data_IF_254223425368
#
_entry.id   IF_254223425368
#
_cell.length_a   1.000
_cell.length_b   1.000
_cell.length_c   1.000
_cell.angle_alpha   90.00
_cell.angle_beta   90.00
_cell.angle_gamma   90.00
#
_symmetry.space_group_name_H-M   'P 1'
#
loop_
_entity.id
_entity.type
_entity.pdbx_description
1 polymer ?
#
# COMPACT_ATOMS: atom_id res chain seq x y z
N UNK A 1 4.84 -2.65 25.62
CA UNK A 1 3.63 -3.89 25.23
C UNK A 1 3.92 -3.37 23.21
N UNK A 2 4.06 -4.75 23.22
CA UNK A 2 3.37 -4.85 21.48
C UNK A 2 2.58 -4.58 20.63
N UNK A 3 1.84 -3.43 20.26
CA UNK A 3 0.65 -3.24 19.44
C UNK A 3 0.45 -4.43 18.53
N UNK A 4 -0.92 -4.50 18.69
CA UNK A 4 -1.45 -5.88 18.19
C UNK A 4 -1.73 -5.44 16.60
N UNK A 5 -0.72 -6.44 15.51
CA UNK A 5 -0.78 -5.64 14.07
C UNK A 5 -1.09 -7.16 13.27
N UNK A 6 -2.12 -6.44 12.05
CA UNK A 6 -2.38 -7.62 11.13
C UNK A 6 -1.84 -7.05 9.62
N UNK A 7 -1.66 -7.79 8.90
CA UNK A 7 -1.02 -7.59 7.83
C UNK A 7 -2.33 -8.40 6.91
N UNK A 8 -3.09 -7.23 5.78
CA UNK A 8 -4.36 -7.53 5.04
C UNK A 8 -3.85 -7.37 3.30
N UNK A 9 -4.52 -8.59 3.08
CA UNK A 9 -3.66 -8.97 1.85
C UNK A 9 -5.09 -9.20 1.08
N UNK A 10 -5.37 -8.25 -0.11
CA UNK A 10 -6.71 -8.69 -1.10
C UNK A 10 -6.05 -9.54 -2.01
N UNK A 11 -6.52 -10.45 -2.74
CA UNK A 11 -5.93 -11.33 -3.66
C UNK A 11 -7.20 -11.70 -4.63
N UNK A 12 -6.65 -11.48 -5.89
CA UNK A 12 -7.37 -12.52 -6.87
C UNK A 12 -6.59 -13.34 -7.78
N UNK A 13 -6.38 -14.03 -8.10
CA UNK A 13 -5.69 -15.37 -9.19
C UNK A 13 -4.37 -14.77 -8.73
N UNK A 14 -3.84 -14.85 -7.70
CA UNK A 14 -1.86 -15.12 -7.38
C UNK A 14 -1.21 -15.95 -7.32
N UNK A 15 -1.85 -17.06 -7.77
CA UNK A 15 -1.37 -18.50 -7.90
C UNK A 15 0.15 -18.65 -7.46
N UNK A 16 0.96 -17.70 -9.08
CA UNK A 16 2.02 -17.62 -9.09
C UNK A 16 3.10 -16.59 -7.94
N UNK A 17 2.39 -16.06 -7.02
CA UNK A 17 3.17 -15.01 -6.44
C UNK A 17 2.75 -14.51 -5.01
N UNK A 18 1.52 -14.99 -4.67
CA UNK A 18 0.89 -14.90 -3.08
C UNK A 18 1.94 -15.62 -2.15
N UNK A 19 2.73 -16.71 -2.38
CA UNK A 19 3.59 -18.01 -1.83
C UNK A 19 4.81 -16.95 -1.54
N UNK A 20 5.62 -16.19 -2.40
CA UNK A 20 6.94 -15.14 -2.23
C UNK A 20 6.33 -14.33 -1.40
N UNK A 21 5.24 -13.60 -1.24
CA UNK A 21 4.63 -12.72 -0.56
C UNK A 21 4.57 -13.69 1.32
N UNK A 22 3.94 -14.55 1.16
CA UNK A 22 3.95 -15.43 2.69
C UNK A 22 5.58 -15.88 3.31
N UNK A 23 6.33 -16.50 2.82
CA UNK A 23 7.45 -16.71 2.58
C UNK A 23 8.22 -15.40 3.15
N UNK A 24 8.40 -13.91 2.56
CA UNK A 24 8.94 -12.94 3.00
C UNK A 24 8.28 -12.17 4.36
N UNK A 25 6.70 -12.50 4.66
CA UNK A 25 6.31 -12.28 5.77
C UNK A 25 6.72 -13.04 7.01
N UNK A 26 6.88 -14.65 6.77
CA UNK A 26 7.27 -15.65 7.73
C UNK A 26 9.08 -15.29 8.03
N UNK A 27 9.91 -14.49 7.39
CA UNK A 27 11.26 -13.92 7.95
C UNK A 27 11.27 -13.15 8.26
N UNK A 28 10.46 -11.78 8.97
CA UNK A 28 9.95 -11.14 9.55
C UNK A 28 10.59 -11.17 10.73
N UNK A 29 11.55 -9.94 11.40
CA UNK A 29 11.99 -9.40 12.42
C UNK A 29 11.39 -9.42 13.69
N UNK A 30 9.84 -9.19 13.34
CA UNK A 30 8.75 -8.83 14.68
C UNK A 30 8.54 -10.41 14.99
N UNK A 31 8.94 -11.64 14.88
CA UNK A 31 8.02 -12.56 15.39
C UNK A 31 7.25 -13.09 14.18
N UNK A 32 6.09 -13.76 15.15
CA UNK A 32 5.00 -14.24 14.52
C UNK A 32 4.23 -13.14 13.79
N UNK A 33 3.76 -12.84 12.78
CA UNK A 33 3.14 -12.08 11.72
C UNK A 33 1.46 -12.72 11.85
N UNK A 34 0.69 -11.78 11.87
CA UNK A 34 -1.05 -12.06 11.76
C UNK A 34 -1.19 -11.20 10.58
N UNK A 35 -2.01 -12.80 9.77
CA UNK A 35 -1.84 -12.35 8.20
C UNK A 35 -3.50 -12.73 8.21
N UNK A 36 -4.20 -11.46 7.12
CA UNK A 36 -5.64 -12.07 6.68
C UNK A 36 -5.44 -11.83 5.40
N UNK A 37 -5.93 -12.72 4.25
CA UNK A 37 -5.88 -13.23 2.93
C UNK A 37 -7.37 -13.16 2.46
N UNK A 38 -7.70 -12.18 1.89
CA UNK A 38 -9.08 -12.53 1.39
C UNK A 38 -8.96 -12.41 0.19
N UNK A 39 -9.16 -14.14 -0.54
CA UNK A 39 -9.74 -14.17 -1.86
C UNK A 39 -10.94 -13.42 -2.54
N UNK A 40 -10.85 -13.11 -3.73
CA UNK A 40 -11.88 -12.78 -4.27
C UNK A 40 -12.04 -13.00 -5.82
N UNK A 41 -13.11 -13.89 -5.68
CA UNK A 41 -13.57 -15.04 -7.08
C UNK A 41 -12.09 -15.29 -7.96
N UNK A 42 -11.59 -15.92 -6.78
CA UNK A 42 -10.29 -16.79 -7.24
C UNK A 42 -11.03 -18.57 -7.90
N UNK A 43 -9.97 -18.33 -9.08
CA UNK A 43 -10.28 -19.71 -9.83
C UNK A 43 -9.00 -20.22 -10.09
N UNK A 44 -8.23 -19.86 -9.67
CA UNK A 44 -6.78 -20.59 -9.88
C UNK A 44 -5.96 -21.24 -8.98
N UNK A 45 -4.97 -21.36 -8.67
CA UNK A 45 -4.66 -22.14 -6.77
C UNK A 45 -4.24 -21.70 -5.88
N UNK A 46 -4.67 -20.01 -5.88
CA UNK A 46 -4.18 -19.25 -4.94
C UNK A 46 -4.48 -20.10 -3.44
N UNK A 47 -5.66 -20.31 -3.35
CA UNK A 47 -6.03 -20.73 -2.14
C UNK A 47 -5.21 -21.68 -1.65
N UNK A 48 -4.61 -22.69 -2.49
CA UNK A 48 -3.68 -24.09 -2.13
C UNK A 48 -2.61 -23.59 -1.87
N UNK A 49 -1.90 -22.33 -2.86
CA UNK A 49 -0.92 -21.47 -2.10
C UNK A 49 -0.79 -21.19 -0.72
N UNK A 50 -2.08 -20.62 -0.23
CA UNK A 50 -2.22 -19.90 0.89
C UNK A 50 -2.06 -20.85 2.22
N UNK A 51 -2.93 -21.97 1.73
CA UNK A 51 -3.05 -23.29 3.10
C UNK A 51 -1.83 -23.97 2.92
N UNK A 52 -0.59 -24.30 1.79
CA UNK A 52 0.53 -24.83 2.10
C UNK A 52 1.45 -23.53 2.59
N UNK A 53 1.90 -22.69 2.51
CA UNK A 53 2.50 -21.75 3.31
C UNK A 53 2.23 -21.48 4.83
N UNK A 54 0.62 -21.49 5.54
CA UNK A 54 0.31 -21.44 6.40
C UNK A 54 0.95 -23.01 7.12
N UNK A 55 1.01 -24.17 6.25
CA UNK A 55 1.22 -25.37 7.15
C UNK A 55 3.11 -25.55 7.29
N UNK A 56 3.70 -24.51 6.19
CA UNK A 56 4.96 -24.55 6.08
C UNK A 56 5.58 -23.95 7.23
N UNK A 57 4.79 -22.34 7.51
CA UNK A 57 5.40 -21.33 8.48
C UNK A 57 4.43 -20.76 9.41
N UNK A 58 3.37 -22.27 10.36
CA UNK A 58 2.62 -21.88 10.82
C UNK A 58 2.86 -21.32 11.82
N UNK A 59 4.37 -21.32 12.92
CA UNK A 59 4.73 -20.72 14.33
C UNK A 59 4.92 -19.48 13.85
N UNK A 60 5.14 -19.03 12.27
CA UNK A 60 6.00 -18.00 11.86
C UNK A 60 4.91 -17.00 11.36
N UNK A 61 3.44 -17.78 10.43
CA UNK A 61 2.41 -16.78 10.34
C UNK A 61 1.05 -17.56 10.88
N UNK A 62 0.31 -16.27 11.60
CA UNK A 62 -0.89 -16.61 11.95
C UNK A 62 -1.89 -16.20 10.67
N UNK A 63 -2.31 -17.45 9.46
CA UNK A 63 -3.08 -16.73 8.81
C UNK A 63 -4.17 -17.07 8.82
N UNK A 64 -5.61 -16.11 8.59
CA UNK A 64 -6.71 -16.34 8.13
C UNK A 64 -7.38 -16.17 7.07
N UNK A 65 -7.21 -16.69 6.16
CA UNK A 65 -7.79 -17.10 4.88
C UNK A 65 -9.13 -17.01 4.86
N UNK A 66 -10.15 -16.24 4.23
CA UNK A 66 -11.42 -15.66 3.60
C UNK A 66 -11.50 -16.02 2.33
N UNK A 67 -12.60 -16.61 1.76
CA UNK A 67 -12.95 -17.09 0.64
C UNK A 67 -14.44 -16.66 0.37
N UNK A 68 -14.02 -15.41 -0.78
CA UNK A 68 -15.70 -15.07 -1.23
C UNK A 68 -15.75 -14.63 -2.62
N UNK A 69 -16.55 -15.32 -2.92
CA UNK A 69 -17.33 -14.99 -4.28
C UNK A 69 -18.35 -13.76 -4.33
N UNK A 70 -18.55 -12.63 -5.21
CA UNK A 70 -19.32 -11.67 -5.71
C UNK A 70 -20.28 -12.46 -6.40
N UNK A 71 -21.38 -12.35 -6.78
CA UNK A 71 -22.56 -12.38 -7.60
C UNK A 71 -22.15 -11.68 -8.37
N UNK A 72 -21.46 -10.45 -8.86
CA UNK A 72 -20.72 -9.24 -10.11
C UNK A 72 -19.45 -10.22 -9.85
N UNK A 73 -18.68 -10.87 -11.16
CA UNK A 73 -17.43 -11.35 -11.20
C UNK A 73 -16.56 -9.87 -11.81
N UNK A 74 -17.22 -8.42 -12.03
CA UNK A 74 -16.25 -7.87 -11.84
C UNK A 74 -15.12 -7.30 -10.69
N UNK A 75 -13.98 -6.85 -11.51
CA UNK A 75 -12.61 -6.47 -10.64
C UNK A 75 -13.53 -5.87 -9.96
N UNK A 76 -12.70 -5.76 -8.03
CA UNK A 76 -13.26 -4.77 -6.93
C UNK A 76 -12.36 -4.80 -6.64
N UNK A 77 -11.28 -4.49 -6.49
CA UNK A 77 -10.00 -4.46 -5.41
C UNK A 77 -10.74 -3.61 -4.02
N UNK A 78 -11.46 -2.35 -4.07
CA UNK A 78 -12.32 -1.74 -2.87
C UNK A 78 -12.64 -3.56 -2.42
N UNK A 79 -13.63 -4.09 -2.46
CA UNK A 79 -13.88 -4.75 -1.43
C UNK A 79 -13.58 -6.24 -1.09
N UNK A 80 -12.54 -6.47 -1.65
CA UNK A 80 -10.82 -7.55 -1.27
C UNK A 80 -10.66 -7.15 -0.19
N UNK A 81 -10.37 -5.92 -0.38
CA UNK A 81 -9.45 -5.27 0.50
C UNK A 81 -10.05 -4.52 1.72
N UNK A 82 -11.14 -4.24 1.58
CA UNK A 82 -12.14 -3.98 3.11
C UNK A 82 -12.48 -5.06 3.40
N UNK A 83 -12.69 -6.46 2.96
CA UNK A 83 -12.79 -7.89 3.90
C UNK A 83 -11.29 -7.87 4.35
N UNK A 84 -10.45 -7.68 3.89
CA UNK A 84 -9.24 -8.27 4.48
C UNK A 84 -8.74 -7.37 5.64
N UNK A 85 -9.06 -6.04 5.38
CA UNK A 85 -8.76 -5.11 6.16
C UNK A 85 -9.88 -4.63 7.61
N UNK A 86 -11.27 -5.11 7.44
CA UNK A 86 -12.34 -5.83 8.59
C UNK A 86 -11.64 -6.70 8.81
N UNK A 87 -11.49 -7.65 8.54
CA UNK A 87 -11.30 -8.94 9.23
C UNK A 87 -9.97 -8.90 10.46
N UNK A 88 -9.04 -7.97 9.61
CA UNK A 88 -7.65 -7.67 10.52
C UNK A 88 -8.17 -6.90 11.84
N UNK A 89 -9.37 -5.76 11.06
CA UNK A 89 -9.60 -5.09 12.50
C UNK A 89 -10.44 -5.91 13.69
N UNK A 90 -10.90 -6.31 13.60
CA UNK A 90 -11.36 -7.84 14.47
C UNK A 90 -10.54 -8.37 15.11
N UNK A 91 -9.47 -8.71 14.30
CA UNK A 91 -8.25 -9.55 15.04
C UNK A 91 -7.01 -8.47 16.24
N UNK A 92 -7.17 -7.51 15.71
CA UNK A 92 -6.16 -6.26 16.37
C UNK A 92 -6.86 -5.66 17.51
N UNK A 93 -8.27 -5.46 17.15
CA UNK A 93 -8.86 -4.16 17.74
C UNK A 93 -8.75 -3.06 17.67
N UNK A 94 -9.77 -2.01 18.26
CA UNK A 94 -9.32 -0.45 18.22
C UNK A 94 -7.91 0.20 18.06
N UNK A 95 -7.14 -0.63 18.69
CA UNK A 95 -5.61 0.04 19.09
C UNK A 95 -4.60 -0.87 18.40
N UNK A 96 -5.13 -1.47 17.55
CA UNK A 96 -4.14 -2.18 16.76
C UNK A 96 -3.82 -1.21 15.44
N UNK A 97 -3.07 -2.16 14.65
CA UNK A 97 -2.10 -1.24 13.39
C UNK A 97 -2.62 -2.57 12.10
N UNK A 98 -3.20 -1.92 11.13
CA UNK A 98 -3.45 -2.51 10.10
C UNK A 98 -2.72 -2.13 9.24
N UNK A 99 -1.82 -3.60 8.22
CA UNK A 99 -1.26 -3.23 7.39
C UNK A 99 -1.33 -3.63 5.88
N UNK A 100 -2.06 -3.03 4.99
CA UNK A 100 -2.20 -3.13 3.55
C UNK A 100 -1.09 -3.72 2.57
N UNK A 101 -1.53 -4.84 2.04
CA UNK A 101 0.06 -4.73 0.95
C UNK A 101 -0.63 -5.96 -0.68
N UNK A 102 -0.16 -5.74 -1.33
CA UNK A 102 -0.70 -6.67 -2.42
C UNK A 102 -0.36 -8.10 -2.64
N UNK A 103 -0.40 -8.55 -3.06
CA UNK A 103 -0.35 -10.08 -2.92
C UNK A 103 0.70 -10.82 -4.10
N UNK A 104 1.29 -9.51 -4.61
CA UNK A 104 2.53 -9.48 -5.87
C UNK A 104 3.81 -8.79 -5.06
N UNK A 105 3.58 -8.61 -3.96
CA UNK A 105 5.21 -8.35 -3.10
C UNK A 105 5.75 -8.61 -2.48
N UNK A 106 7.02 -8.30 -2.08
CA UNK A 106 7.91 -9.25 -0.93
C UNK A 106 8.75 -7.88 -0.42
N UNK A 107 8.18 -7.83 0.74
CA UNK A 107 8.57 -6.92 1.89
C UNK A 107 10.02 -7.00 2.23
N UNK A 108 10.75 -6.68 2.73
CA UNK A 108 12.22 -6.84 3.07
C UNK A 108 12.04 -7.34 4.64
N UNK A 109 12.86 -8.26 5.15
CA UNK A 109 12.69 -8.45 6.87
C UNK A 109 12.07 -7.93 7.75
N UNK A 110 12.44 -6.40 8.02
CA UNK A 110 11.91 -5.16 8.82
C UNK A 110 11.03 -4.54 8.57
N UNK A 111 10.37 -5.01 7.70
CA UNK A 111 9.09 -3.84 7.31
C UNK A 111 8.12 -4.02 8.09
N UNK A 112 7.69 -5.17 9.10
CA UNK A 112 6.56 -5.10 9.78
C UNK A 112 7.09 -4.53 10.88
N UNK A 113 8.49 -4.53 11.38
CA UNK A 113 8.97 -3.45 12.83
C UNK A 113 8.68 -2.18 12.17
N UNK A 114 9.51 -1.47 10.97
CA UNK A 114 9.31 -0.40 10.60
C UNK A 114 8.52 0.25 10.56
N UNK A 115 6.92 -0.51 9.91
CA UNK A 115 5.70 0.39 9.87
C UNK A 115 5.30 0.30 11.50
N UNK A 116 5.53 -1.01 12.51
CA UNK A 116 5.07 -0.51 13.47
C UNK A 116 5.70 0.87 14.43
N UNK A 117 7.35 0.79 13.73
CA UNK A 117 8.03 1.84 15.01
C UNK A 117 7.36 3.05 13.77
N UNK A 118 7.22 3.83 12.73
CA UNK A 118 6.32 5.09 12.20
C UNK A 118 5.06 5.07 13.14
N UNK A 119 4.16 3.96 13.37
CA UNK A 119 3.29 4.26 13.94
C UNK A 119 3.27 4.66 15.36
N UNK A 120 4.07 4.29 16.54
CA UNK A 120 4.61 4.33 17.51
C UNK A 120 4.83 5.79 17.46
N UNK A 121 6.30 6.59 16.46
CA UNK A 121 6.76 7.63 16.23
C UNK A 121 5.36 8.77 16.35
N UNK A 122 3.94 8.43 16.30
CA UNK A 122 2.86 9.35 16.31
C UNK A 122 2.32 9.47 14.88
N UNK A 123 2.58 8.62 13.84
CA UNK A 123 2.20 8.59 12.50
C UNK A 123 0.78 7.93 12.54
N UNK A 124 -0.56 8.29 11.87
CA UNK A 124 -1.67 7.85 11.70
C UNK A 124 -1.41 7.06 10.85
N UNK A 125 -0.71 7.54 9.18
CA UNK A 125 -0.27 6.40 8.28
C UNK A 125 1.00 6.39 7.68
N UNK A 126 1.37 5.53 7.59
CA UNK A 126 2.70 5.53 7.27
C UNK A 126 2.50 4.82 5.31
N UNK A 127 3.02 5.48 4.78
CA UNK A 127 3.31 4.81 3.02
C UNK A 127 4.53 4.16 3.03
N UNK A 128 5.21 3.51 2.39
CA UNK A 128 6.00 2.59 2.07
C UNK A 128 6.05 2.77 0.89
N UNK A 129 7.97 3.43 0.27
CA UNK A 129 8.38 2.91 -1.26
C UNK A 129 8.42 2.16 -1.96
N UNK A 130 7.63 2.28 -2.74
CA UNK A 130 7.39 1.05 -4.02
C UNK A 130 8.94 0.77 -4.87
N UNK A 131 9.66 -0.13 -4.97
CA UNK A 131 10.59 -0.53 -5.65
C UNK A 131 9.86 -1.99 -6.49
N UNK A 132 10.63 -1.82 -7.99
CA UNK A 132 10.51 -2.90 -8.42
C UNK A 132 11.22 -3.64 -8.42
N UNK A 133 10.53 -5.50 -8.37
CA UNK A 133 11.29 -6.73 -7.83
C UNK A 133 12.55 -6.77 -8.84
N UNK A 134 13.76 -6.92 -8.74
CA UNK A 134 14.71 -6.98 -9.30
C UNK A 134 14.88 -8.80 -9.97
N UNK A 135 14.05 -9.71 -9.10
CA UNK A 135 13.65 -10.86 -9.94
C UNK A 135 13.29 -10.96 -11.38
N UNK A 136 12.44 -9.70 -11.30
CA UNK A 136 11.17 -9.63 -12.68
C UNK A 136 11.83 -8.51 -13.51
N UNK A 137 13.17 -8.62 -14.02
CA UNK A 137 13.67 -6.83 -14.96
C UNK A 137 12.76 -6.75 -15.74
N UNK A 138 12.76 -5.55 -15.84
CA UNK A 138 12.44 -4.70 -17.23
C UNK A 138 13.19 -4.64 -18.03
N UNK A 139 12.75 -4.79 -19.58
CA UNK A 139 13.67 -4.14 -21.12
C UNK A 139 14.08 -2.61 -20.53
N UNK A 140 15.26 -2.49 -21.14
CA UNK A 140 15.96 -1.39 -20.96
C UNK A 140 15.13 -0.23 -21.14
N UNK A 141 14.76 0.12 -21.92
CA UNK A 141 13.12 1.06 -22.51
C UNK A 141 12.81 1.43 -21.53
N UNK A 142 11.47 0.29 -21.01
CA UNK A 142 10.79 0.64 -19.98
C UNK A 142 11.45 0.66 -18.43
N UNK A 143 12.52 0.07 -18.21
CA UNK A 143 13.55 0.79 -17.17
C UNK A 143 13.85 2.11 -17.18
N UNK A 144 14.78 2.64 -18.29
CA UNK A 144 14.70 4.12 -18.68
C UNK A 144 13.41 4.84 -18.32
N UNK A 145 12.12 4.40 -19.05
CA UNK A 145 11.28 5.32 -18.61
C UNK A 145 10.63 5.31 -17.13
N UNK A 146 10.86 4.44 -16.32
CA UNK A 146 10.40 4.22 -15.32
C UNK A 146 11.60 5.30 -14.46
N UNK A 147 12.64 5.00 -14.46
CA UNK A 147 13.68 6.41 -13.90
C UNK A 147 13.38 7.68 -14.09
N UNK A 148 13.00 7.95 -15.29
CA UNK A 148 12.48 9.46 -15.52
C UNK A 148 11.34 9.98 -14.77
N UNK A 149 10.12 8.91 -14.87
CA UNK A 149 9.24 9.08 -13.92
C UNK A 149 9.21 8.90 -12.31
N UNK A 150 10.26 7.83 -11.70
CA UNK A 150 10.65 8.24 -10.35
C UNK A 150 11.04 9.53 -10.09
N UNK A 151 12.06 10.12 -10.78
CA UNK A 151 12.92 11.39 -10.73
C UNK A 151 12.14 12.68 -10.98
N UNK A 152 11.37 13.12 -12.08
CA UNK A 152 9.81 13.72 -11.75
C UNK A 152 9.20 13.87 -10.73
N UNK A 153 8.55 12.50 -9.99
CA UNK A 153 8.34 12.41 -8.92
C UNK A 153 9.22 12.65 -7.56
N UNK A 154 10.01 12.67 -7.58
CA UNK A 154 11.03 13.13 -6.45
C UNK A 154 11.04 14.58 -6.61
N UNK A 155 11.25 15.03 -7.31
CA UNK A 155 10.82 16.56 -7.96
C UNK A 155 10.26 17.47 -7.47
N UNK A 156 8.72 16.62 -7.77
CA UNK A 156 7.65 16.80 -7.49
C UNK A 156 7.54 17.22 -6.26
N UNK A 157 7.58 15.98 -5.23
CA UNK A 157 7.85 15.42 -3.76
C UNK A 157 8.78 17.19 -2.74
N UNK A 158 9.82 17.41 -4.00
CA UNK A 158 10.47 18.23 -3.12
C UNK A 158 10.04 19.71 -3.25
N UNK A 159 9.30 20.22 -4.49
CA UNK A 159 8.48 21.32 -4.57
C UNK A 159 7.18 21.05 -3.56
N UNK A 160 6.70 20.52 -3.41
CA UNK A 160 5.54 20.32 -2.46
C UNK A 160 6.29 20.75 -1.19
N UNK A 161 7.68 19.46 -0.44
CA UNK A 161 7.89 20.36 0.55
C UNK A 161 7.92 21.28 1.07
N UNK A 162 9.07 21.91 -0.23
CA UNK A 162 9.41 23.16 -0.12
C UNK A 162 7.94 24.47 0.37
N UNK A 163 7.33 24.21 -0.55
CA UNK A 163 5.76 25.11 -0.66
C UNK A 163 4.94 24.67 1.22
N UNK A 164 4.82 23.35 1.99
CA UNK A 164 4.02 22.86 2.47
C UNK A 164 5.25 21.80 3.55
N UNK A 165 5.71 21.89 4.35
CA UNK A 165 6.60 21.47 5.13
C UNK A 165 6.25 20.33 6.53
N UNK A 166 6.22 19.41 6.46
CA UNK A 166 4.96 18.53 7.17
C UNK A 166 6.03 18.42 8.54
N UNK A 167 6.16 18.60 9.96
CA UNK A 167 7.09 17.97 10.93
C UNK A 167 7.08 16.95 10.99
N UNK A 168 6.14 15.88 10.75
CA UNK A 168 6.25 14.57 11.31
C UNK A 168 6.34 14.00 9.63
N UNK A 169 6.79 13.90 8.66
CA UNK A 169 6.81 14.07 7.37
C UNK A 169 8.50 14.57 6.68
N UNK A 170 9.26 14.57 7.43
CA UNK A 170 10.59 15.43 6.85
C UNK A 170 11.11 14.64 5.86
N UNK A 171 11.42 15.70 4.74
CA UNK A 171 12.24 15.43 3.46
C UNK A 171 13.59 14.97 3.88
N UNK A 172 14.51 14.52 2.56
CA UNK A 172 13.67 13.72 1.20
C UNK A 172 12.24 12.81 1.85
N UNK A 173 11.16 13.09 0.81
CA UNK A 173 10.37 11.34 1.07
C UNK A 173 9.70 11.02 -0.41
N UNK A 174 8.99 9.36 -0.60
CA UNK A 174 9.31 9.23 -1.48
C UNK A 174 7.65 9.68 -2.07
N UNK A 175 6.88 9.72 -0.86
CA UNK A 175 5.57 10.15 -1.08
C UNK A 175 4.47 8.89 -1.50
N UNK A 176 5.05 7.80 -1.83
CA UNK A 176 4.37 6.51 -1.82
C UNK A 176 3.43 6.09 -0.94
N UNK A 177 2.06 6.26 -0.98
CA UNK A 177 1.07 5.33 -0.21
C UNK A 177 0.03 4.78 -0.89
N UNK A 178 0.05 4.08 -1.68
CA UNK A 178 -0.57 2.53 -2.44
C UNK A 178 -0.84 1.77 -1.18
N UNK A 179 -1.75 1.03 -1.58
CA UNK A 179 -2.23 -0.14 -1.05
C UNK A 179 -1.21 -1.29 -0.60
N UNK A 180 -0.51 -1.10 -1.72
CA UNK A 180 0.62 -2.15 -1.87
C UNK A 180 1.86 -2.14 -0.55
N UNK A 181 1.66 -0.88 0.02
CA UNK A 181 2.39 -0.82 1.15
C UNK A 181 1.78 0.39 2.11
N UNK A 182 1.13 0.21 3.16
CA UNK A 182 0.23 1.18 3.57
C UNK A 182 0.00 0.88 5.07
N UNK A 183 0.73 1.04 6.05
CA UNK A 183 0.36 1.40 7.56
C UNK A 183 -1.07 2.23 7.93
N UNK A 184 -1.73 1.78 8.68
CA UNK A 184 -2.89 2.99 9.10
C UNK A 184 -3.44 1.86 10.88
N UNK A 185 -3.15 3.06 11.95
CA UNK A 185 -3.99 2.82 13.16
C UNK A 185 -5.82 3.04 13.03
N UNK A 186 -5.83 1.40 13.34
CA UNK A 186 -7.73 1.07 13.87
C UNK A 186 -8.17 2.19 14.38
N UNK A 187 -8.03 3.04 14.77
CA UNK A 187 -8.61 4.17 14.76
C UNK A 187 -8.82 5.32 13.78
N UNK A 188 -7.92 5.32 13.16
CA UNK A 188 -7.84 6.09 11.98
C UNK A 188 -8.72 5.24 10.51
N UNK A 189 -8.38 3.99 10.63
CA UNK A 189 -9.28 3.29 9.55
C UNK A 189 -10.47 3.40 10.11
N UNK A 190 -11.28 3.28 11.19
CA UNK A 190 -12.54 3.30 11.85
C UNK A 190 -13.23 4.62 11.36
N UNK A 191 -12.42 5.32 11.79
CA UNK A 191 -12.90 6.92 11.61
C UNK A 191 -13.10 7.30 9.99
N UNK A 192 -12.26 7.05 9.06
CA UNK A 192 -12.65 6.58 7.61
C UNK A 192 -13.68 5.75 7.10
N UNK A 193 -14.31 5.13 8.34
CA UNK A 193 -15.62 4.38 7.78
C UNK A 193 -15.16 2.85 6.62
N UNK A 194 -14.00 3.22 6.74
CA UNK A 194 -12.94 1.69 6.18
C UNK A 194 -12.87 1.91 4.58
N UNK A 195 -12.42 0.90 3.95
CA UNK A 195 -11.89 1.02 2.11
C UNK A 195 -13.19 1.34 1.77
N UNK A 196 -13.57 2.16 1.15
CA UNK A 196 -14.29 2.26 0.28
C UNK A 196 -14.41 1.09 -0.85
N UNK A 197 -15.65 0.64 -1.50
CA UNK A 197 -15.69 -0.44 -2.35
C UNK A 197 -16.35 0.04 -3.51
N UNK A 198 -14.80 0.78 -4.15
CA UNK A 198 -14.84 1.22 -5.56
C UNK A 198 -13.63 -0.01 -6.87
N UNK A 199 -14.09 -0.16 -7.48
CA UNK A 199 -13.18 -0.99 -8.52
C UNK A 199 -11.55 -0.74 -8.44
N UNK A 200 -11.65 0.77 -8.15
CA UNK A 200 -10.02 1.11 -8.60
C UNK A 200 -10.04 2.47 -7.88
N UNK A 201 -8.61 2.54 -6.98
CA UNK A 201 -8.06 3.68 -5.98
C UNK A 201 -8.91 3.75 -4.63
N UNK A 202 -9.39 2.60 -4.01
CA UNK A 202 -9.81 2.29 -3.35
C UNK A 202 -8.70 2.90 -1.82
N UNK A 203 -7.24 2.59 -2.26
CA UNK A 203 -6.54 3.03 -1.09
C UNK A 203 -6.37 4.21 -1.81
N UNK A 204 -6.09 5.23 -2.45
CA UNK A 204 -6.21 6.87 -2.70
C UNK A 204 -7.29 7.45 -2.15
N UNK A 205 -7.98 7.17 -2.02
CA UNK A 205 -9.48 7.55 -1.29
C UNK A 205 -9.45 7.18 -0.32
N UNK A 206 -9.08 5.76 0.61
CA UNK A 206 -9.26 5.83 2.14
C UNK A 206 -7.89 7.05 2.94
N UNK A 207 -7.06 6.87 2.03
CA UNK A 207 -5.89 8.26 2.26
C UNK A 207 -6.45 9.55 2.34
N UNK A 208 -6.77 10.08 1.16
CA UNK A 208 -7.51 11.27 1.01
C UNK A 208 -8.27 11.41 2.02
N UNK A 209 -9.86 10.51 2.22
CA UNK A 209 -10.53 10.68 3.45
C UNK A 209 -10.05 10.80 4.52
N UNK A 210 -8.60 9.91 5.11
CA UNK A 210 -7.60 10.06 6.26
C UNK A 210 -7.41 11.16 6.68
N UNK A 211 -6.69 11.76 5.33
CA UNK A 211 -6.32 13.26 5.59
C UNK A 211 -6.94 14.70 5.61
N UNK A 212 -8.81 14.50 5.13
CA UNK A 212 -9.40 14.92 5.11
C UNK A 212 -10.23 15.03 6.79
N UNK A 213 -9.64 14.16 7.48
CA UNK A 213 -10.13 13.70 9.17
C UNK A 213 -8.79 14.60 9.84
N UNK A 214 -7.56 15.15 9.09
CA UNK A 214 -6.55 15.69 9.42
C UNK A 214 -5.86 14.37 10.47
N UNK A 215 -5.86 13.08 9.21
CA UNK A 215 -4.51 12.40 9.78
C UNK A 215 -3.62 12.61 9.41
N UNK A 216 -2.19 11.99 10.08
CA UNK A 216 -0.79 12.02 10.41
C UNK A 216 -0.54 11.72 9.14
N UNK A 217 -0.22 11.53 7.72
CA UNK A 217 0.32 10.55 6.78
C UNK A 217 1.54 10.90 6.65
N UNK A 218 2.49 10.01 6.65
CA UNK A 218 4.30 10.50 6.88
C UNK A 218 4.58 8.92 5.52
N UNK A 219 6.21 9.43 5.22
CA UNK A 219 6.29 8.66 4.13
C UNK A 219 7.75 8.05 5.00
N UNK A 220 8.45 7.36 5.71
CA UNK A 220 9.31 7.27 6.14
C UNK A 220 10.34 6.47 5.36
N UNK A 221 11.91 6.39 5.39
CA UNK A 221 12.61 5.71 4.16
C UNK A 221 13.13 4.57 4.44
N UNK A 222 12.57 4.37 5.25
CA UNK A 222 13.05 2.59 6.33
C UNK A 222 11.78 1.65 5.94
N UNK A 223 10.69 2.16 5.48
CA UNK A 223 9.11 1.46 4.75
C UNK A 223 9.22 1.18 3.23
N UNK A 224 9.82 0.24 3.01
CA UNK A 224 10.01 0.28 1.83
C UNK A 224 9.51 -1.64 1.16
N UNK A 225 8.82 -2.03 -0.02
CA UNK A 225 8.51 -3.18 -0.56
C UNK A 225 8.72 -3.14 -1.83
N UNK A 226 8.71 -4.65 -2.25
CA UNK A 226 9.08 -4.54 -3.51
C UNK A 226 7.85 -5.08 -4.42
N UNK A 227 7.29 -5.07 -5.35
CA UNK A 227 6.03 -4.98 -6.30
C UNK A 227 6.84 -5.35 -7.95
N UNK A 228 5.70 -6.50 -8.17
CA UNK A 228 6.16 -7.06 -9.63
C UNK A 228 6.17 -6.25 -10.62
N UNK A 229 7.21 -5.88 -11.62
CA UNK A 229 6.28 -4.83 -12.70
C UNK A 229 5.78 -5.47 -13.81
N UNK A 230 4.63 -6.31 -13.26
CA UNK A 230 4.20 -6.96 -14.43
C UNK A 230 3.38 -5.86 -14.93
N UNK A 231 2.82 -6.53 -16.49
CA UNK A 231 1.91 -5.72 -17.16
C UNK A 231 0.35 -6.33 -17.32
N UNK A 232 0.14 -7.24 -16.82
CA UNK A 232 -1.06 -7.82 -16.73
C UNK A 232 -1.66 -7.84 -15.53
N UNK A 233 -2.51 -5.91 -15.70
CA UNK A 233 -2.97 -6.00 -13.86
C UNK A 233 -4.58 -6.45 -13.70
N UNK A 234 -5.30 -6.26 -12.78
CA UNK A 234 -6.33 -7.28 -12.36
C UNK A 234 -6.90 -6.04 -11.71
N UNK A 235 -6.43 -4.53 -11.79
CA UNK A 235 -7.46 -3.34 -11.54
C UNK A 235 -7.03 -2.49 -12.52
N UNK A 236 -8.12 -1.67 -13.37
CA UNK A 236 -8.07 -0.66 -14.33
C UNK A 236 -7.60 0.62 -13.63
N UNK A 237 -6.27 1.29 -14.66
CA UNK A 237 -5.59 2.77 -13.73
C UNK A 237 -4.87 2.13 -12.94
N UNK A 238 -4.12 0.93 -12.47
CA UNK A 238 -3.33 0.75 -11.72
C UNK A 238 -1.98 0.64 -12.38
N UNK A 239 -0.92 0.19 -11.60
CA UNK A 239 0.78 0.04 -12.05
C UNK A 239 1.10 -0.61 -12.74
N UNK A 240 0.42 -1.82 -12.92
CA UNK A 240 -0.07 -2.55 -14.42
C UNK A 240 -0.18 -1.27 -15.88
N UNK A 241 -0.99 -1.22 -15.36
CA UNK A 241 -1.24 0.07 -17.29
C UNK A 241 -0.10 0.96 -17.16
N UNK A 242 -0.22 1.69 -16.17
CA UNK A 242 1.19 2.73 -16.39
C UNK A 242 2.26 1.52 -16.76
N UNK A 243 3.06 0.33 -16.46
CA UNK A 243 3.90 -0.34 -16.78
C UNK A 243 3.80 -0.81 -18.62
N UNK A 244 2.50 -0.89 -18.85
CA UNK A 244 2.31 -1.02 -20.32
C UNK A 244 2.87 -0.30 -21.00
N UNK A 245 2.39 1.38 -20.57
CA UNK A 245 2.50 2.40 -21.46
C UNK A 245 3.89 2.60 -21.52
N UNK A 246 4.73 2.60 -20.85
CA UNK A 246 6.23 2.48 -20.88
C UNK A 246 6.92 1.47 -21.48
N UNK A 247 5.86 0.24 -21.15
CA UNK A 247 6.84 -0.91 -22.39
C UNK A 247 6.12 -0.59 -23.74
N UNK A 248 5.10 0.38 -24.03
CA UNK A 248 4.44 0.73 -25.59
C UNK A 248 5.48 2.01 -26.37
N UNK A 249 6.70 2.15 -25.04
CA UNK A 249 7.13 3.68 -24.88
C UNK A 249 6.35 5.14 -25.48
N UNK A 250 5.04 5.30 -24.64
CA UNK A 250 4.05 5.85 -24.27
C UNK A 250 4.26 7.78 -23.58
N UNK A 251 4.36 8.43 -24.35
CA UNK A 251 5.16 9.96 -23.29
C UNK A 251 4.00 10.22 -22.18
N UNK A 252 4.22 10.40 -21.13
CA UNK A 252 3.02 10.55 -19.59
C UNK A 252 3.05 12.15 -20.41
N UNK A 253 2.44 12.64 -20.07
CA UNK A 253 2.10 14.41 -20.39
C UNK A 253 2.19 14.47 -18.43
N UNK A 254 3.18 14.86 -18.25
CA UNK A 254 3.25 15.17 -16.93
C UNK A 254 3.08 16.80 -16.64
N UNK A 255 2.34 17.46 -15.25
CA UNK A 255 2.11 18.65 -14.91
C UNK A 255 3.13 19.22 -14.79
N UNK A 256 3.67 20.95 -15.06
CA UNK A 256 4.93 21.25 -14.52
C UNK A 256 4.99 21.24 -12.92
N UNK A 257 6.37 21.15 -12.44
CA UNK A 257 6.35 21.10 -10.89
C UNK A 257 5.66 22.30 -10.26
N UNK A 258 5.60 23.10 -10.59
CA UNK A 258 5.00 24.52 -10.24
C UNK A 258 3.65 24.17 -9.59
N UNK A 259 2.54 23.37 -10.47
CA UNK A 259 1.33 22.96 -10.14
C UNK A 259 1.43 22.36 -8.98
N UNK A 260 2.32 21.28 -8.61
CA UNK A 260 2.49 20.91 -7.21
C UNK A 260 3.03 21.75 -6.11
N UNK A 261 3.76 22.62 -6.81
CA UNK A 261 4.21 23.75 -5.50
C UNK A 261 2.38 24.34 -5.24
N UNK A 262 2.10 24.62 -6.52
CA UNK A 262 0.96 25.59 -5.83
C UNK A 262 -0.48 25.01 -5.29
N UNK A 263 -0.44 23.64 -5.46
CA UNK A 263 -1.39 22.60 -4.70
C UNK A 263 -0.96 22.42 -3.33
N UNK A 264 0.02 22.36 -2.75
CA UNK A 264 0.74 22.44 -1.26
C UNK A 264 0.27 23.73 -0.78
N UNK A 265 0.58 25.00 -1.24
CA UNK A 265 0.33 26.02 -0.96
C UNK A 265 -1.06 26.68 -0.80
N UNK A 266 -2.13 25.70 -1.95
CA UNK A 266 -3.96 25.62 -1.54
C UNK A 266 -3.85 24.94 0.38
N UNK A 267 -3.27 23.82 -0.11
CA UNK A 267 -3.63 22.66 0.97
C UNK A 267 -3.31 23.75 2.40
N UNK A 268 -2.18 23.89 2.38
CA UNK A 268 -1.34 24.86 3.40
C UNK A 268 -2.28 26.00 3.89
N UNK A 269 -3.02 26.83 2.97
CA UNK A 269 -3.68 28.31 3.50
C UNK A 269 -5.07 27.45 4.06
N UNK A 270 -5.75 26.36 3.32
CA UNK A 270 -6.63 25.89 3.81
C UNK A 270 -6.30 25.70 5.27
N UNK A 271 -5.64 24.97 5.96
CA UNK A 271 -5.32 24.43 7.28
C UNK A 271 -5.34 25.40 7.82
N UNK A 272 -4.68 26.84 7.22
CA UNK A 272 -4.26 28.01 8.72
C UNK A 272 -5.72 28.71 8.92
N UNK A 273 -6.23 28.54 7.64
CA UNK A 273 -7.42 29.16 7.61
C UNK A 273 -8.44 28.56 8.69
N UNK A 274 -8.73 27.04 8.63
CA UNK A 274 -9.18 26.43 10.00
C UNK A 274 -9.14 25.81 11.18
N UNK A 275 -7.87 26.77 11.66
CA UNK A 275 -7.36 27.13 12.82
C UNK A 275 -7.91 28.48 13.43
N UNK A 276 -8.54 29.40 12.26
CA UNK A 276 -8.41 30.66 12.67
C UNK A 276 -9.58 30.99 12.72
N UNK A 277 -11.06 29.78 12.05
CA UNK A 277 -12.03 30.09 12.52
C UNK A 277 -13.02 29.04 13.88
#
# INVERSE_FOLDING_TARGET
>A
MNDPLCVCVPVRNEEARIGVLLDALAVQDAGSVAVVVALNNCTDGSAQVVRAAQSRHGPRLSVTLIEHVFADDRPNAGRARRIAMDAGLERVGPDGVLLSTDADTRPPPDWVSANRGAIRGGLDLAGGRLVLDEREPLPPHAAEARRRADAYWEAARAAEDAADPHPWDAPPRHGDHTGASLAITARCYLCCGGVPEIASGEDVALVERALSLGARLGHPATIWTRVSPRIAGRANGGMADAMQAMMRGEETTLPPLTHWAERARARRAARIGSLVA
#
